data_IF_578878393648
#
_entry.id   IF_578878393648
#
_cell.length_a   1.000
_cell.length_b   1.000
_cell.length_c   1.000
_cell.angle_alpha   90.00
_cell.angle_beta   90.00
_cell.angle_gamma   90.00
#
_symmetry.space_group_name_H-M   'P 1'
#
loop_
_entity.id
_entity.type
_entity.pdbx_description
1 polymer ?
2 non-polymer ?
3 non-polymer ?
4 water ?
#
# COMPACT_ATOMS: atom_id res chain seq x y z
N UNK A 45 -24.39 -21.28 -4.42
CA UNK A 45 -25.83 -21.33 -4.30
C UNK A 45 -26.47 -19.98 -4.60
N UNK A 46 -27.75 -19.98 -4.98
CA UNK A 46 -28.44 -18.75 -5.31
C UNK A 46 -28.81 -17.99 -4.03
N UNK A 47 -29.30 -18.70 -3.02
CA UNK A 47 -29.51 -18.08 -1.71
C UNK A 47 -28.19 -18.13 -0.93
N UNK A 48 -28.04 -17.27 0.07
CA UNK A 48 -26.80 -17.27 0.86
C UNK A 48 -26.64 -18.59 1.62
N UNK A 49 -27.74 -19.10 2.17
CA UNK A 49 -27.71 -20.37 2.89
C UNK A 49 -27.29 -21.49 1.94
N UNK A 50 -27.81 -21.47 0.72
CA UNK A 50 -27.41 -22.45 -0.28
C UNK A 50 -25.91 -22.32 -0.56
N UNK A 51 -25.45 -21.10 -0.78
CA UNK A 51 -24.03 -20.91 -1.02
C UNK A 51 -23.22 -21.40 0.18
N UNK A 52 -23.70 -21.10 1.39
CA UNK A 52 -22.97 -21.45 2.61
C UNK A 52 -22.88 -22.96 2.82
N UNK A 53 -23.99 -23.66 2.63
CA UNK A 53 -24.00 -25.10 2.85
C UNK A 53 -23.09 -25.77 1.84
N UNK A 54 -23.05 -25.23 0.63
CA UNK A 54 -22.17 -25.76 -0.41
C UNK A 54 -20.72 -25.45 -0.08
N UNK A 55 -20.46 -24.24 0.42
CA UNK A 55 -19.10 -23.89 0.81
C UNK A 55 -18.64 -24.70 2.03
N UNK A 56 -19.58 -25.07 2.90
CA UNK A 56 -19.24 -25.83 4.09
C UNK A 56 -18.61 -27.17 3.67
N UNK A 57 -19.08 -27.72 2.57
CA UNK A 57 -18.48 -28.94 2.01
C UNK A 57 -17.03 -28.70 1.62
N UNK A 58 -16.74 -27.55 1.01
CA UNK A 58 -15.38 -27.26 0.59
C UNK A 58 -14.47 -26.99 1.79
N UNK A 59 -15.02 -26.36 2.83
CA UNK A 59 -14.25 -26.10 4.04
C UNK A 59 -13.90 -27.40 4.76
N UNK A 60 -14.87 -28.31 4.87
CA UNK A 60 -14.63 -29.61 5.48
C UNK A 60 -13.56 -30.36 4.70
N UNK A 61 -13.67 -30.32 3.37
CA UNK A 61 -12.72 -30.98 2.49
C UNK A 61 -11.35 -30.31 2.57
N UNK A 62 -11.32 -29.09 3.09
CA UNK A 62 -10.08 -28.33 3.22
C UNK A 62 -9.44 -28.44 4.59
N UNK A 63 -10.04 -29.26 5.47
CA UNK A 63 -9.48 -29.47 6.79
C UNK A 63 -10.14 -28.72 7.94
N UNK A 64 -11.12 -27.87 7.63
CA UNK A 64 -11.88 -27.20 8.68
C UNK A 64 -12.88 -28.16 9.33
N UNK A 65 -12.98 -28.12 10.65
CA UNK A 65 -13.91 -29.00 11.35
C UNK A 65 -15.24 -28.31 11.65
N UNK A 66 -16.25 -29.13 11.88
CA UNK A 66 -17.63 -28.67 11.97
C UNK A 66 -17.87 -27.61 13.03
N UNK A 67 -17.33 -27.82 14.24
CA UNK A 67 -17.52 -26.84 15.31
C UNK A 67 -16.99 -25.49 14.90
N UNK A 68 -15.82 -25.47 14.28
CA UNK A 68 -15.18 -24.22 13.86
C UNK A 68 -16.03 -23.48 12.84
N UNK A 69 -16.49 -24.21 11.83
CA UNK A 69 -17.28 -23.62 10.76
C UNK A 69 -18.59 -23.04 11.30
N UNK A 70 -19.32 -23.84 12.08
CA UNK A 70 -20.62 -23.41 12.58
C UNK A 70 -20.48 -22.25 13.57
N UNK A 71 -19.44 -22.30 14.40
CA UNK A 71 -19.12 -21.21 15.31
C UNK A 71 -18.85 -19.92 14.53
N UNK A 72 -18.08 -20.06 13.47
CA UNK A 72 -17.68 -18.93 12.64
C UNK A 72 -18.85 -18.31 11.86
N UNK A 73 -19.81 -19.14 11.48
CA UNK A 73 -20.93 -18.67 10.66
C UNK A 73 -22.21 -18.39 11.44
N UNK A 74 -22.18 -18.59 12.75
CA UNK A 74 -23.34 -18.33 13.58
C UNK A 74 -23.89 -16.92 13.39
N UNK A 75 -25.10 -16.82 12.83
CA UNK A 75 -25.76 -15.54 12.65
C UNK A 75 -25.28 -14.74 11.46
N UNK A 76 -24.30 -15.27 10.73
CA UNK A 76 -23.74 -14.55 9.58
C UNK A 76 -24.70 -14.49 8.38
N UNK A 77 -24.84 -13.28 7.84
CA UNK A 77 -25.64 -13.02 6.65
C UNK A 77 -24.80 -12.11 5.76
N UNK A 78 -25.20 -11.93 4.48
CA UNK A 78 -24.41 -10.99 3.68
C UNK A 78 -24.41 -9.57 4.26
N UNK A 79 -23.32 -8.85 4.01
CA UNK A 79 -23.20 -7.46 4.45
C UNK A 79 -23.23 -6.50 3.25
N UNK A 80 -24.34 -5.76 3.08
CA UNK A 80 -24.46 -4.90 1.90
C UNK A 80 -23.38 -3.82 1.84
N UNK A 81 -22.85 -3.44 3.00
CA UNK A 81 -21.78 -2.45 3.07
C UNK A 81 -20.53 -3.00 2.39
N UNK A 82 -20.29 -4.29 2.55
CA UNK A 82 -19.15 -4.94 1.93
C UNK A 82 -19.35 -5.01 0.41
N UNK A 83 -20.58 -5.32 0.00
CA UNK A 83 -20.87 -5.37 -1.44
C UNK A 83 -20.67 -4.00 -2.07
N UNK A 84 -21.13 -2.96 -1.38
CA UNK A 84 -20.99 -1.59 -1.86
C UNK A 84 -19.53 -1.17 -1.99
N UNK A 85 -18.71 -1.46 -0.97
CA UNK A 85 -17.29 -1.13 -1.02
C UNK A 85 -16.60 -1.85 -2.18
N UNK A 86 -17.01 -3.08 -2.44
CA UNK A 86 -16.46 -3.91 -3.51
C UNK A 86 -16.85 -3.37 -4.89
N UNK A 87 -18.00 -2.71 -4.96
CA UNK A 87 -18.53 -2.17 -6.21
C UNK A 87 -18.04 -0.74 -6.44
N UNK A 88 -17.64 -0.09 -5.35
CA UNK A 88 -17.27 1.32 -5.38
C UNK A 88 -16.16 1.62 -6.38
N UNK A 89 -16.50 2.45 -7.37
CA UNK A 89 -15.52 2.98 -8.32
C UNK A 89 -15.51 4.50 -8.23
N UNK A 90 -14.74 5.05 -7.28
CA UNK A 90 -14.73 6.49 -6.97
C UNK A 90 -14.44 7.35 -8.19
N UNK A 91 -15.34 8.29 -8.47
CA UNK A 91 -15.18 9.18 -9.61
C UNK A 91 -14.00 10.14 -9.40
N UNK A 92 -13.91 10.71 -8.21
CA UNK A 92 -12.85 11.66 -7.91
C UNK A 92 -11.86 11.12 -6.87
N UNK A 93 -10.60 11.55 -6.99
CA UNK A 93 -9.59 11.23 -6.00
C UNK A 93 -8.85 12.51 -5.59
N UNK A 94 -8.21 12.47 -4.43
CA UNK A 94 -7.49 13.64 -3.94
C UNK A 94 -6.06 13.68 -4.50
N UNK A 95 -5.53 14.88 -4.74
CA UNK A 95 -4.15 14.99 -5.22
C UNK A 95 -3.19 14.41 -4.18
N UNK A 96 -2.00 14.01 -4.61
CA UNK A 96 -1.06 13.34 -3.72
C UNK A 96 -0.73 14.21 -2.52
N UNK A 97 -0.58 15.52 -2.75
CA UNK A 97 -0.14 16.39 -1.66
C UNK A 97 -1.18 16.40 -0.54
N UNK A 98 -2.46 16.23 -0.88
CA UNK A 98 -3.51 16.20 0.14
C UNK A 98 -3.52 14.85 0.85
N UNK A 99 -3.30 13.78 0.09
CA UNK A 99 -3.14 12.47 0.70
C UNK A 99 -2.02 12.49 1.73
N UNK A 100 -0.86 13.03 1.33
CA UNK A 100 0.29 13.09 2.20
C UNK A 100 0.04 14.00 3.40
N UNK A 101 -0.69 15.08 3.18
CA UNK A 101 -0.99 16.02 4.26
C UNK A 101 -1.80 15.31 5.35
N UNK A 102 -2.71 14.44 4.93
CA UNK A 102 -3.47 13.62 5.86
C UNK A 102 -2.64 12.54 6.53
N UNK A 103 -1.83 11.83 5.74
CA UNK A 103 -0.98 10.77 6.28
C UNK A 103 0.03 11.29 7.31
N UNK A 104 0.56 12.48 7.04
CA UNK A 104 1.61 13.06 7.87
C UNK A 104 1.06 14.08 8.87
N UNK A 105 -0.23 13.96 9.17
CA UNK A 105 -0.85 14.87 10.13
C UNK A 105 -0.02 14.85 11.41
N UNK A 106 0.28 16.03 11.97
CA UNK A 106 1.08 16.08 13.22
C UNK A 106 0.50 15.17 14.31
N UNK A 107 -0.81 14.98 14.31
CA UNK A 107 -1.40 14.11 15.31
C UNK A 107 -0.93 12.65 15.12
N UNK A 108 -0.79 12.21 13.87
CA UNK A 108 -0.31 10.85 13.63
C UNK A 108 1.19 10.75 13.93
N UNK A 109 1.93 11.79 13.62
CA UNK A 109 3.37 11.80 13.93
C UNK A 109 3.55 11.68 15.43
N UNK A 110 2.87 12.54 16.20
CA UNK A 110 3.08 12.50 17.63
C UNK A 110 2.59 11.19 18.23
N UNK A 111 1.51 10.59 17.69
CA UNK A 111 1.04 9.33 18.26
C UNK A 111 2.08 8.23 18.01
N UNK A 112 2.72 8.28 16.85
CA UNK A 112 3.78 7.31 16.54
C UNK A 112 4.99 7.48 17.43
N UNK A 113 5.36 8.72 17.71
CA UNK A 113 6.44 8.97 18.65
C UNK A 113 6.09 8.44 20.03
N UNK A 114 4.82 8.55 20.41
CA UNK A 114 4.39 8.05 21.71
C UNK A 114 4.45 6.52 21.74
N UNK A 115 4.10 5.88 20.62
CA UNK A 115 4.17 4.41 20.54
C UNK A 115 5.61 3.91 20.56
N UNK A 116 6.50 4.65 19.92
CA UNK A 116 7.90 4.27 19.89
C UNK A 116 8.46 4.25 21.31
N UNK A 117 8.01 5.19 22.16
CA UNK A 117 8.45 5.22 23.54
C UNK A 117 7.78 4.16 24.38
N UNK A 118 6.48 3.98 24.17
CA UNK A 118 5.70 3.07 24.99
C UNK A 118 6.15 1.63 24.79
N UNK A 119 6.44 1.29 23.55
CA UNK A 119 6.80 -0.08 23.19
C UNK A 119 8.29 -0.23 22.90
N UNK A 120 9.10 0.63 23.50
CA UNK A 120 10.53 0.68 23.18
C UNK A 120 11.22 -0.68 23.38
N UNK A 121 10.88 -1.39 24.45
CA UNK A 121 11.53 -2.66 24.73
C UNK A 121 11.21 -3.69 23.64
N UNK A 122 9.92 -3.92 23.39
CA UNK A 122 9.50 -4.80 22.30
C UNK A 122 10.09 -4.40 20.95
N UNK A 123 10.04 -3.12 20.60
CA UNK A 123 10.55 -2.68 19.31
C UNK A 123 12.04 -2.92 19.19
N UNK A 124 12.76 -2.78 20.30
CA UNK A 124 14.19 -3.04 20.30
C UNK A 124 14.47 -4.50 20.01
N UNK A 125 13.70 -5.38 20.65
CA UNK A 125 13.84 -6.81 20.45
C UNK A 125 13.43 -7.20 19.02
N UNK A 126 12.44 -6.50 18.48
CA UNK A 126 11.98 -6.77 17.11
C UNK A 126 12.96 -6.22 16.09
N UNK A 127 13.37 -4.96 16.27
CA UNK A 127 14.38 -4.27 15.47
C UNK A 127 15.64 -5.12 15.36
N UNK A 128 16.00 -5.76 16.48
CA UNK A 128 17.21 -6.56 16.56
C UNK A 128 17.04 -7.99 16.04
N UNK A 129 15.87 -8.59 16.26
CA UNK A 129 15.65 -9.97 15.81
C UNK A 129 15.41 -10.08 14.30
N UNK A 130 14.74 -9.10 13.72
CA UNK A 130 14.37 -9.16 12.31
C UNK A 130 15.23 -8.25 11.44
N UNK A 131 16.09 -7.46 12.07
CA UNK A 131 16.88 -6.47 11.33
C UNK A 131 15.95 -5.57 10.50
N UNK A 132 14.98 -4.99 11.19
CA UNK A 132 14.08 -4.01 10.56
C UNK A 132 13.96 -2.81 11.49
N UNK A 133 14.10 -1.62 10.92
CA UNK A 133 14.08 -0.39 11.70
C UNK A 133 12.75 -0.17 12.39
N UNK A 134 12.80 0.16 13.68
CA UNK A 134 11.60 0.36 14.47
C UNK A 134 10.73 1.45 13.87
N UNK A 135 11.36 2.50 13.33
CA UNK A 135 10.59 3.65 12.86
C UNK A 135 9.75 3.25 11.66
N UNK A 136 10.27 2.34 10.83
CA UNK A 136 9.52 1.86 9.68
C UNK A 136 8.37 0.94 10.10
N UNK A 137 8.63 0.04 11.06
CA UNK A 137 7.57 -0.80 11.62
C UNK A 137 6.43 0.05 12.18
N UNK A 138 6.79 1.06 12.96
CA UNK A 138 5.76 1.91 13.55
C UNK A 138 5.05 2.76 12.49
N UNK A 139 5.78 3.20 11.45
CA UNK A 139 5.12 3.97 10.41
C UNK A 139 4.09 3.13 9.68
N UNK A 140 4.42 1.86 9.40
CA UNK A 140 3.46 0.98 8.71
C UNK A 140 2.23 0.80 9.60
N UNK A 141 2.47 0.59 10.89
CA UNK A 141 1.41 0.40 11.86
C UNK A 141 0.49 1.63 11.87
N UNK A 142 1.08 2.81 11.83
CA UNK A 142 0.30 4.05 11.74
C UNK A 142 -0.52 4.13 10.48
N UNK A 143 0.08 3.81 9.34
CA UNK A 143 -0.60 3.90 8.06
C UNK A 143 -1.68 2.84 7.89
N UNK A 144 -1.46 1.66 8.47
CA UNK A 144 -2.38 0.55 8.26
C UNK A 144 -3.61 0.62 9.16
N UNK A 145 -3.44 0.95 10.43
CA UNK A 145 -4.57 0.94 11.37
C UNK A 145 -4.53 2.05 12.40
N UNK A 146 -3.76 3.12 12.14
CA UNK A 146 -3.59 4.16 13.14
C UNK A 146 -3.11 3.58 14.49
N UNK A 147 -2.10 2.72 14.41
CA UNK A 147 -1.49 2.10 15.58
C UNK A 147 -2.50 1.26 16.36
N UNK A 148 -3.40 0.63 15.62
CA UNK A 148 -4.39 -0.26 16.20
C UNK A 148 -5.73 0.34 16.57
N UNK A 149 -5.93 1.63 16.33
CA UNK A 149 -7.21 2.25 16.70
C UNK A 149 -8.26 2.16 15.60
N UNK A 150 -7.85 1.84 14.38
CA UNK A 150 -8.78 1.75 13.25
C UNK A 150 -8.50 0.50 12.45
N UNK A 151 -9.02 -0.62 12.93
CA UNK A 151 -8.81 -1.93 12.32
C UNK A 151 -9.98 -2.32 11.41
N UNK A 152 -11.02 -1.50 11.45
CA UNK A 152 -12.30 -1.88 10.90
C UNK A 152 -13.14 -2.39 12.04
N UNK A 153 -14.43 -2.56 11.81
CA UNK A 153 -15.30 -3.13 12.84
C UNK A 153 -16.01 -4.37 12.32
N UNK A 154 -15.65 -4.75 11.10
CA UNK A 154 -16.38 -5.78 10.40
C UNK A 154 -15.80 -7.15 10.69
N UNK A 155 -16.68 -8.11 10.91
CA UNK A 155 -16.26 -9.48 11.12
C UNK A 155 -15.70 -10.06 9.83
N UNK A 156 -14.48 -10.57 9.91
CA UNK A 156 -13.74 -11.03 8.72
C UNK A 156 -14.49 -12.16 8.03
N UNK A 157 -15.09 -13.06 8.81
CA UNK A 157 -15.81 -14.18 8.18
C UNK A 157 -17.02 -13.66 7.41
N UNK A 158 -17.75 -12.73 8.01
CA UNK A 158 -18.91 -12.17 7.36
C UNK A 158 -18.52 -11.43 6.08
N UNK A 159 -17.46 -10.63 6.16
CA UNK A 159 -17.07 -9.83 5.01
C UNK A 159 -16.60 -10.71 3.85
N UNK A 160 -15.73 -11.69 4.15
CA UNK A 160 -15.24 -12.56 3.09
C UNK A 160 -16.32 -13.50 2.52
N UNK A 161 -17.24 -13.96 3.37
CA UNK A 161 -18.36 -14.77 2.89
C UNK A 161 -19.25 -13.96 1.96
N UNK A 162 -19.45 -12.69 2.32
CA UNK A 162 -20.24 -11.80 1.46
C UNK A 162 -19.60 -11.70 0.08
N UNK A 163 -18.30 -11.41 0.05
CA UNK A 163 -17.59 -11.30 -1.24
C UNK A 163 -17.57 -12.62 -2.02
N UNK A 164 -17.41 -13.74 -1.30
CA UNK A 164 -17.45 -15.04 -1.95
C UNK A 164 -18.82 -15.29 -2.59
N UNK A 165 -19.87 -14.95 -1.86
CA UNK A 165 -21.24 -15.16 -2.31
C UNK A 165 -21.63 -14.27 -3.50
N UNK A 166 -21.34 -12.97 -3.40
CA UNK A 166 -21.81 -12.05 -4.43
C UNK A 166 -20.81 -10.95 -4.78
N UNK A 167 -19.53 -11.16 -4.48
CA UNK A 167 -18.50 -10.17 -4.79
C UNK A 167 -17.99 -10.26 -6.22
N UNK A 168 -17.22 -9.25 -6.62
CA UNK A 168 -16.68 -9.22 -7.98
C UNK A 168 -15.45 -10.10 -8.11
N UNK A 169 -14.83 -10.42 -6.97
CA UNK A 169 -13.62 -11.23 -6.97
C UNK A 169 -13.77 -12.45 -6.04
N UNK A 170 -14.59 -13.42 -6.46
CA UNK A 170 -14.93 -14.61 -5.67
C UNK A 170 -13.76 -15.58 -5.45
N UNK A 171 -12.83 -15.65 -6.39
CA UNK A 171 -11.65 -16.49 -6.25
C UNK A 171 -10.81 -16.05 -5.05
N UNK A 172 -10.52 -14.76 -5.00
CA UNK A 172 -9.83 -14.17 -3.86
C UNK A 172 -10.60 -14.41 -2.57
N UNK A 173 -11.92 -14.16 -2.59
CA UNK A 173 -12.68 -14.23 -1.34
C UNK A 173 -12.73 -15.65 -0.79
N UNK A 174 -12.94 -16.63 -1.66
CA UNK A 174 -12.99 -18.03 -1.25
C UNK A 174 -11.66 -18.47 -0.64
N UNK A 175 -10.56 -18.09 -1.28
CA UNK A 175 -9.24 -18.46 -0.80
C UNK A 175 -8.95 -17.84 0.58
N UNK A 176 -9.27 -16.57 0.74
CA UNK A 176 -9.01 -15.91 2.01
C UNK A 176 -9.93 -16.45 3.08
N UNK A 177 -11.15 -16.81 2.70
CA UNK A 177 -12.14 -17.28 3.68
C UNK A 177 -11.70 -18.63 4.24
N UNK A 178 -11.21 -19.53 3.39
CA UNK A 178 -10.68 -20.79 3.87
C UNK A 178 -9.49 -20.55 4.80
N UNK A 179 -8.65 -19.58 4.45
CA UNK A 179 -7.47 -19.28 5.23
C UNK A 179 -7.86 -18.72 6.60
N UNK A 180 -8.88 -17.86 6.61
CA UNK A 180 -9.40 -17.33 7.87
C UNK A 180 -9.95 -18.42 8.79
N UNK A 181 -10.67 -19.38 8.23
CA UNK A 181 -11.20 -20.46 9.05
C UNK A 181 -10.08 -21.28 9.70
N UNK A 182 -8.96 -21.40 9.01
CA UNK A 182 -7.82 -22.13 9.57
C UNK A 182 -7.22 -21.39 10.75
N UNK A 183 -7.23 -20.06 10.66
CA UNK A 183 -6.79 -19.21 11.76
C UNK A 183 -7.69 -19.43 12.98
N UNK A 184 -8.99 -19.46 12.76
CA UNK A 184 -9.91 -19.75 13.87
C UNK A 184 -9.70 -21.15 14.42
N UNK A 185 -9.51 -22.12 13.54
CA UNK A 185 -9.28 -23.49 13.95
C UNK A 185 -8.03 -23.60 14.82
N UNK A 186 -7.00 -22.84 14.47
CA UNK A 186 -5.75 -22.90 15.23
C UNK A 186 -5.85 -22.14 16.54
N UNK A 187 -6.79 -21.21 16.62
CA UNK A 187 -7.06 -20.48 17.85
C UNK A 187 -6.33 -19.17 18.07
N UNK A 188 -5.82 -18.56 17.01
CA UNK A 188 -5.12 -17.27 17.13
C UNK A 188 -6.02 -16.17 17.72
N UNK A 189 -7.32 -16.28 17.46
CA UNK A 189 -8.31 -15.31 17.92
C UNK A 189 -9.68 -15.97 17.94
N UNK A 190 -10.56 -15.59 18.88
CA UNK A 190 -11.94 -16.07 18.83
C UNK A 190 -12.69 -15.46 17.65
N UNK A 191 -13.63 -16.21 17.10
CA UNK A 191 -14.41 -15.74 15.96
C UNK A 191 -15.06 -14.37 16.21
N UNK A 192 -15.58 -14.18 17.43
CA UNK A 192 -16.20 -12.90 17.74
C UNK A 192 -15.27 -11.70 17.59
N UNK A 193 -13.97 -11.91 17.74
CA UNK A 193 -13.02 -10.80 17.71
C UNK A 193 -12.15 -10.78 16.44
N UNK A 194 -12.51 -11.60 15.45
CA UNK A 194 -11.74 -11.59 14.19
C UNK A 194 -12.22 -10.45 13.32
N UNK A 195 -11.68 -9.27 13.60
CA UNK A 195 -12.15 -8.03 13.03
C UNK A 195 -11.19 -7.54 11.95
N UNK A 196 -11.73 -6.82 10.98
CA UNK A 196 -10.92 -6.23 9.93
C UNK A 196 -11.73 -5.38 8.98
N UNK A 197 -11.14 -5.07 7.83
CA UNK A 197 -11.79 -4.22 6.83
C UNK A 197 -12.76 -5.00 5.94
N UNK A 198 -13.49 -4.29 5.08
CA UNK A 198 -14.48 -4.91 4.19
C UNK A 198 -13.87 -5.96 3.26
N UNK A 199 -12.57 -5.83 2.99
CA UNK A 199 -11.92 -6.71 2.03
C UNK A 199 -11.14 -7.82 2.71
N UNK A 200 -11.31 -7.96 4.03
CA UNK A 200 -10.66 -9.05 4.73
C UNK A 200 -9.29 -8.75 5.30
N UNK A 201 -8.84 -7.50 5.24
CA UNK A 201 -7.58 -7.12 5.88
C UNK A 201 -7.79 -7.05 7.39
N UNK A 202 -6.95 -7.75 8.15
CA UNK A 202 -7.30 -8.07 9.54
C UNK A 202 -6.47 -7.32 10.56
N UNK A 203 -7.11 -6.88 11.62
CA UNK A 203 -6.39 -6.52 12.83
C UNK A 203 -5.46 -5.33 12.70
N UNK A 204 -4.43 -5.30 13.54
CA UNK A 204 -3.58 -4.13 13.63
C UNK A 204 -2.67 -4.02 12.43
N UNK A 205 -2.32 -5.16 11.86
CA UNK A 205 -1.41 -5.19 10.72
C UNK A 205 -2.13 -5.05 9.37
N UNK A 206 -3.44 -5.27 9.38
CA UNK A 206 -4.25 -5.35 8.15
C UNK A 206 -3.72 -6.38 7.16
N UNK A 207 -3.22 -7.49 7.70
CA UNK A 207 -2.90 -8.67 6.90
C UNK A 207 -4.17 -9.34 6.38
N UNK A 208 -4.22 -9.74 5.11
CA UNK A 208 -5.26 -10.68 4.67
C UNK A 208 -4.91 -12.07 5.23
N UNK A 209 -5.90 -12.96 5.33
CA UNK A 209 -5.65 -14.25 5.97
C UNK A 209 -4.44 -15.03 5.43
N UNK A 210 -4.26 -15.13 4.12
CA UNK A 210 -3.13 -15.92 3.62
C UNK A 210 -1.80 -15.25 4.03
N UNK A 211 -1.75 -13.92 4.09
CA UNK A 211 -0.55 -13.25 4.55
C UNK A 211 -0.31 -13.50 6.05
N UNK A 212 -1.37 -13.47 6.84
CA UNK A 212 -1.26 -13.85 8.22
C UNK A 212 -0.67 -15.26 8.36
N UNK A 213 -1.19 -16.20 7.58
CA UNK A 213 -0.78 -17.59 7.75
C UNK A 213 0.68 -17.84 7.35
N UNK A 214 1.23 -16.98 6.49
CA UNK A 214 2.63 -17.10 6.07
C UNK A 214 3.57 -16.24 6.91
N UNK A 215 3.10 -15.07 7.34
CA UNK A 215 4.05 -14.12 7.95
C UNK A 215 3.74 -13.66 9.37
N UNK A 216 2.56 -13.92 9.89
CA UNK A 216 2.32 -13.56 11.27
C UNK A 216 3.22 -14.33 12.23
N UNK A 217 3.53 -13.67 13.33
CA UNK A 217 4.48 -14.12 14.33
C UNK A 217 3.85 -14.19 15.71
N UNK A 218 4.20 -15.20 16.50
CA UNK A 218 3.88 -15.23 17.93
C UNK A 218 5.07 -14.71 18.73
N UNK A 219 5.04 -13.42 19.04
CA UNK A 219 6.15 -12.76 19.69
C UNK A 219 6.37 -13.24 21.11
N UNK A 220 5.29 -13.38 21.87
CA UNK A 220 5.42 -13.66 23.30
C UNK A 220 5.44 -15.14 23.65
N UNK A 221 5.06 -16.00 22.69
CA UNK A 221 5.16 -17.44 22.88
C UNK A 221 3.97 -18.14 23.50
N UNK A 222 2.83 -17.47 23.58
CA UNK A 222 1.65 -18.07 24.16
C UNK A 222 0.93 -19.02 23.19
N UNK A 223 1.48 -19.16 21.98
CA UNK A 223 0.93 -20.05 20.97
C UNK A 223 -0.07 -19.40 20.05
N UNK A 224 -0.36 -18.13 20.31
CA UNK A 224 -1.28 -17.38 19.46
C UNK A 224 -0.55 -16.29 18.68
N UNK A 225 -0.83 -16.23 17.38
CA UNK A 225 -0.38 -15.12 16.54
C UNK A 225 -1.50 -14.09 16.52
N UNK A 226 -1.58 -13.31 17.59
CA UNK A 226 -2.71 -12.41 17.81
C UNK A 226 -2.44 -11.00 17.32
N UNK A 227 -2.72 -10.75 16.05
CA UNK A 227 -2.46 -9.45 15.46
C UNK A 227 -3.61 -8.50 15.74
N UNK A 228 -4.58 -8.95 16.55
CA UNK A 228 -5.70 -8.10 16.97
C UNK A 228 -5.44 -7.43 18.32
N UNK A 229 -5.02 -8.21 19.30
CA UNK A 229 -4.94 -7.72 20.67
C UNK A 229 -3.55 -7.64 21.26
N UNK A 230 -2.55 -8.10 20.53
CA UNK A 230 -1.19 -8.12 21.07
C UNK A 230 -0.24 -7.20 20.30
N UNK A 231 0.18 -6.08 20.90
CA UNK A 231 1.11 -5.22 20.16
C UNK A 231 2.39 -5.98 19.77
N UNK A 232 2.90 -6.83 20.67
CA UNK A 232 4.10 -7.60 20.39
C UNK A 232 3.95 -8.44 19.14
N UNK A 233 2.90 -9.25 19.09
CA UNK A 233 2.65 -10.08 17.90
C UNK A 233 2.49 -9.22 16.66
N UNK A 234 1.75 -8.12 16.79
CA UNK A 234 1.51 -7.24 15.66
C UNK A 234 2.80 -6.63 15.12
N UNK A 235 3.61 -6.09 16.03
CA UNK A 235 4.84 -5.43 15.63
C UNK A 235 5.84 -6.44 15.04
N UNK A 236 5.95 -7.60 15.66
CA UNK A 236 6.86 -8.62 15.15
C UNK A 236 6.39 -9.12 13.79
N UNK A 237 5.07 -9.25 13.63
CA UNK A 237 4.51 -9.70 12.36
C UNK A 237 4.82 -8.70 11.25
N UNK A 238 4.66 -7.41 11.56
CA UNK A 238 4.94 -6.37 10.58
C UNK A 238 6.39 -6.43 10.16
N UNK A 239 7.28 -6.59 11.13
CA UNK A 239 8.71 -6.62 10.86
C UNK A 239 9.07 -7.85 10.03
N UNK A 240 8.49 -8.98 10.38
CA UNK A 240 8.74 -10.22 9.65
C UNK A 240 8.36 -10.07 8.15
N UNK A 241 7.23 -9.42 7.90
CA UNK A 241 6.76 -9.21 6.53
C UNK A 241 7.67 -8.21 5.79
N UNK A 242 8.08 -7.14 6.46
CA UNK A 242 9.02 -6.21 5.83
C UNK A 242 10.35 -6.89 5.51
N UNK A 243 10.82 -7.75 6.41
CA UNK A 243 12.10 -8.39 6.20
C UNK A 243 11.98 -9.37 5.03
N UNK A 244 10.87 -10.10 4.97
CA UNK A 244 10.64 -11.05 3.87
C UNK A 244 10.55 -10.29 2.54
N UNK A 245 10.12 -9.04 2.62
CA UNK A 245 9.95 -8.18 1.45
C UNK A 245 11.22 -7.46 1.05
N UNK A 246 12.31 -7.70 1.80
CA UNK A 246 13.64 -7.26 1.39
C UNK A 246 14.26 -6.12 2.19
N UNK A 247 13.65 -5.74 3.30
CA UNK A 247 14.20 -4.65 4.12
C UNK A 247 15.65 -4.81 4.48
N UNK A 248 16.43 -3.75 4.23
CA UNK A 248 17.80 -3.69 4.71
C UNK A 248 17.87 -2.67 5.83
N UNK A 249 18.17 -3.15 7.04
CA UNK A 249 18.21 -2.30 8.22
C UNK A 249 19.15 -1.11 8.04
N UNK A 250 18.64 0.08 8.36
CA UNK A 250 19.47 1.27 8.37
C UNK A 250 19.60 1.94 7.03
N UNK A 251 19.13 1.29 5.95
CA UNK A 251 19.22 1.90 4.63
C UNK A 251 18.02 2.82 4.43
N UNK A 252 18.23 4.01 3.85
CA UNK A 252 17.06 4.88 3.64
C UNK A 252 16.09 4.29 2.59
N UNK A 253 14.79 4.54 2.78
CA UNK A 253 13.81 4.18 1.77
C UNK A 253 14.03 5.00 0.51
N UNK A 254 14.56 6.20 0.70
CA UNK A 254 14.74 7.11 -0.39
C UNK A 254 14.85 8.50 0.17
N UNK A 255 14.93 9.47 -0.71
CA UNK A 255 15.09 10.85 -0.25
C UNK A 255 14.76 11.82 -1.36
N UNK A 256 14.42 13.04 -0.99
CA UNK A 256 14.13 14.07 -1.98
C UNK A 256 15.39 14.53 -2.70
N UNK A 257 15.24 14.85 -3.98
CA UNK A 257 16.36 15.33 -4.78
C UNK A 257 15.96 16.54 -5.60
N UNK A 258 16.94 17.19 -6.19
CA UNK A 258 16.71 18.29 -7.11
C UNK A 258 17.12 17.86 -8.52
N UNK A 259 16.21 18.03 -9.48
CA UNK A 259 16.51 17.70 -10.88
C UNK A 259 17.07 18.89 -11.64
N UNK A 260 18.01 18.62 -12.55
CA UNK A 260 18.56 19.66 -13.43
C UNK A 260 17.60 20.12 -14.52
N UNK A 261 17.97 21.18 -15.21
CA UNK A 261 17.17 21.71 -16.30
C UNK A 261 17.18 20.74 -17.48
N UNK A 262 16.08 20.68 -18.20
CA UNK A 262 15.96 19.82 -19.38
C UNK A 262 16.19 18.35 -19.08
N UNK A 263 15.82 17.93 -17.89
CA UNK A 263 16.03 16.55 -17.46
C UNK A 263 15.19 15.59 -18.27
N UNK A 264 15.69 14.36 -18.45
CA UNK A 264 14.94 13.34 -19.16
C UNK A 264 13.92 12.72 -18.22
N UNK A 265 12.72 13.28 -18.20
CA UNK A 265 11.69 12.87 -17.26
C UNK A 265 11.13 11.49 -17.59
N UNK A 266 11.53 10.94 -18.74
CA UNK A 266 11.10 9.60 -19.10
C UNK A 266 11.74 8.54 -18.21
N UNK A 267 12.78 8.94 -17.48
CA UNK A 267 13.48 8.04 -16.55
C UNK A 267 12.71 7.77 -15.25
N UNK A 268 11.58 8.46 -15.06
CA UNK A 268 10.80 8.33 -13.83
C UNK A 268 9.86 7.14 -13.90
N UNK A 269 10.41 5.94 -13.65
CA UNK A 269 9.67 4.69 -13.70
C UNK A 269 10.29 3.74 -12.71
N UNK A 270 9.48 3.05 -11.90
CA UNK A 270 10.03 2.18 -10.88
C UNK A 270 10.80 1.00 -11.49
N UNK A 271 10.50 0.66 -12.74
CA UNK A 271 11.20 -0.40 -13.45
C UNK A 271 12.56 0.05 -13.97
N UNK A 272 12.81 1.36 -13.92
CA UNK A 272 14.11 1.89 -14.30
C UNK A 272 14.91 2.11 -13.02
N UNK A 273 15.99 1.36 -12.86
CA UNK A 273 16.84 1.51 -11.68
C UNK A 273 18.28 1.78 -12.09
N UNK A 274 18.92 2.69 -11.35
CA UNK A 274 20.28 3.10 -11.63
C UNK A 274 21.01 3.30 -10.32
N UNK A 275 22.31 3.00 -10.29
CA UNK A 275 23.06 3.30 -9.07
C UNK A 275 23.00 4.79 -8.76
N UNK A 276 23.02 5.15 -7.48
CA UNK A 276 22.99 6.56 -7.10
C UNK A 276 24.12 7.34 -7.78
N UNK A 277 25.27 6.69 -7.93
CA UNK A 277 26.40 7.31 -8.60
C UNK A 277 26.07 7.73 -10.02
N UNK A 278 25.31 6.88 -10.71
CA UNK A 278 24.90 7.18 -12.07
C UNK A 278 23.89 8.33 -12.11
N UNK A 279 22.96 8.36 -11.16
CA UNK A 279 22.03 9.50 -11.08
C UNK A 279 22.77 10.83 -10.85
N UNK A 280 23.79 10.80 -10.01
CA UNK A 280 24.50 12.02 -9.65
C UNK A 280 25.30 12.56 -10.82
N UNK A 281 25.91 11.64 -11.58
CA UNK A 281 26.68 12.02 -12.73
C UNK A 281 25.78 12.37 -13.89
N UNK A 282 24.48 12.39 -13.62
CA UNK A 282 23.47 12.68 -14.62
C UNK A 282 22.83 14.05 -14.39
N UNK A 283 23.24 14.73 -13.32
CA UNK A 283 22.66 16.01 -12.98
C UNK A 283 21.81 16.06 -11.72
N UNK A 284 21.45 14.91 -11.17
CA UNK A 284 20.64 14.87 -9.97
C UNK A 284 21.45 15.26 -8.75
N UNK A 285 20.84 16.01 -7.84
CA UNK A 285 21.54 16.52 -6.66
C UNK A 285 20.73 16.35 -5.39
N UNK A 286 21.39 16.57 -4.25
CA UNK A 286 20.69 16.63 -2.99
C UNK A 286 19.68 17.76 -3.08
N UNK A 287 18.67 17.74 -2.20
CA UNK A 287 17.54 18.64 -2.34
C UNK A 287 17.92 20.11 -2.17
N UNK A 288 19.00 20.36 -1.44
CA UNK A 288 19.51 21.71 -1.27
C UNK A 288 20.72 21.98 -2.14
N UNK A 289 20.87 21.19 -3.20
CA UNK A 289 22.03 21.28 -4.06
C UNK A 289 23.19 20.45 -3.54
N UNK A 290 24.12 20.12 -4.42
CA UNK A 290 25.28 19.35 -4.03
C UNK A 290 25.12 17.86 -4.27
N UNK A 291 26.10 17.06 -3.81
CA UNK A 291 26.15 15.62 -4.05
C UNK A 291 25.06 14.83 -3.33
N UNK A 292 24.94 13.55 -3.67
CA UNK A 292 24.01 12.64 -2.99
C UNK A 292 24.76 11.89 -1.89
N UNK A 293 24.04 11.18 -1.01
CA UNK A 293 24.62 10.46 0.13
C UNK A 293 25.71 9.46 -0.24
N UNK A 294 26.96 9.78 0.09
CA UNK A 294 28.09 8.91 -0.25
C UNK A 294 28.05 7.60 0.52
N UNK A 295 28.75 6.59 0.00
CA UNK A 295 28.70 5.26 0.57
C UNK A 295 27.57 4.45 -0.04
N UNK A 296 26.47 5.15 -0.35
CA UNK A 296 25.32 4.54 -0.99
C UNK A 296 25.41 4.58 -2.51
N UNK A 297 26.56 5.02 -3.02
CA UNK A 297 26.74 5.29 -4.45
C UNK A 297 26.46 4.07 -5.34
N UNK A 298 26.63 2.88 -4.78
CA UNK A 298 26.39 1.66 -5.53
C UNK A 298 24.95 1.18 -5.48
N UNK A 299 24.12 1.81 -4.66
CA UNK A 299 22.74 1.36 -4.45
C UNK A 299 21.82 1.71 -5.62
N UNK A 300 20.99 0.75 -6.02
CA UNK A 300 20.07 0.95 -7.13
C UNK A 300 18.91 1.82 -6.68
N UNK A 301 18.55 2.79 -7.51
CA UNK A 301 17.43 3.67 -7.16
C UNK A 301 16.61 4.03 -8.38
N UNK A 302 15.34 4.36 -8.17
CA UNK A 302 14.43 4.84 -9.19
C UNK A 302 13.99 6.25 -8.88
N UNK A 303 13.64 7.00 -9.92
CA UNK A 303 13.14 8.37 -9.77
C UNK A 303 11.62 8.41 -9.67
N UNK A 304 11.12 8.99 -8.58
CA UNK A 304 9.69 9.16 -8.37
C UNK A 304 9.27 10.63 -8.45
N UNK A 305 8.28 10.92 -9.29
CA UNK A 305 7.72 12.27 -9.44
C UNK A 305 6.22 12.26 -9.17
N UNK A 306 5.81 12.32 -7.89
CA UNK A 306 4.40 12.09 -7.56
C UNK A 306 3.43 13.10 -8.18
N UNK A 307 3.90 14.29 -8.54
CA UNK A 307 3.04 15.27 -9.20
C UNK A 307 3.66 15.84 -10.47
N UNK A 308 4.43 15.03 -11.19
CA UNK A 308 5.00 15.46 -12.46
C UNK A 308 6.20 16.39 -12.32
N UNK A 309 6.66 16.93 -13.45
CA UNK A 309 7.91 17.67 -13.49
C UNK A 309 7.92 18.96 -12.69
N UNK A 310 6.75 19.52 -12.39
CA UNK A 310 6.71 20.76 -11.63
C UNK A 310 6.71 20.52 -10.12
N UNK A 311 6.62 19.26 -9.71
CA UNK A 311 6.53 18.93 -8.30
C UNK A 311 7.84 18.40 -7.76
N UNK A 312 7.83 17.93 -6.52
CA UNK A 312 9.05 17.40 -5.91
C UNK A 312 9.47 16.06 -6.52
N UNK A 313 10.76 15.76 -6.42
CA UNK A 313 11.32 14.54 -6.98
C UNK A 313 12.04 13.76 -5.89
N UNK A 314 11.94 12.43 -5.96
CA UNK A 314 12.58 11.56 -4.97
C UNK A 314 13.37 10.47 -5.67
N UNK A 315 14.51 10.09 -5.11
CA UNK A 315 15.13 8.83 -5.52
C UNK A 315 14.68 7.80 -4.52
N UNK A 316 14.16 6.67 -4.98
CA UNK A 316 13.69 5.65 -4.04
C UNK A 316 14.47 4.35 -4.21
N UNK A 317 14.81 3.78 -3.06
CA UNK A 317 15.77 2.68 -3.00
C UNK A 317 15.03 1.39 -2.71
N UNK A 318 15.82 0.34 -2.47
CA UNK A 318 15.28 -0.99 -2.27
C UNK A 318 14.21 -1.05 -1.17
N UNK A 319 14.42 -0.32 -0.07
CA UNK A 319 13.47 -0.39 1.03
C UNK A 319 12.10 0.20 0.65
N UNK A 320 12.10 1.14 -0.31
CA UNK A 320 10.84 1.62 -0.88
C UNK A 320 10.11 0.47 -1.57
N UNK A 321 10.85 -0.34 -2.32
CA UNK A 321 10.25 -1.50 -2.96
C UNK A 321 9.67 -2.47 -1.94
N UNK A 322 10.33 -2.60 -0.80
CA UNK A 322 9.81 -3.48 0.26
C UNK A 322 8.46 -2.98 0.79
N UNK A 323 8.35 -1.68 0.97
CA UNK A 323 7.10 -1.11 1.44
C UNK A 323 5.99 -1.34 0.41
N UNK A 324 6.34 -1.29 -0.87
CA UNK A 324 5.33 -1.50 -1.91
C UNK A 324 4.71 -2.89 -1.86
N UNK A 325 5.43 -3.84 -1.27
CA UNK A 325 4.88 -5.19 -1.17
C UNK A 325 3.79 -5.22 -0.10
N UNK A 326 3.78 -4.21 0.77
CA UNK A 326 2.77 -4.12 1.82
C UNK A 326 1.50 -3.51 1.22
N UNK A 327 1.68 -2.49 0.40
CA UNK A 327 0.61 -1.83 -0.34
C UNK A 327 1.24 -1.24 -1.59
N UNK A 328 0.79 -1.73 -2.73
CA UNK A 328 1.42 -1.39 -4.01
C UNK A 328 0.91 -0.08 -4.56
N UNK A 329 1.07 0.97 -3.75
CA UNK A 329 0.77 2.34 -4.18
C UNK A 329 1.98 3.18 -3.86
N UNK A 330 2.52 3.89 -4.86
CA UNK A 330 3.68 4.73 -4.65
C UNK A 330 3.37 5.85 -3.66
N UNK A 331 2.12 6.33 -3.65
CA UNK A 331 1.73 7.37 -2.70
C UNK A 331 1.79 6.82 -1.25
N UNK A 332 1.26 5.63 -1.08
CA UNK A 332 1.33 4.95 0.22
C UNK A 332 2.75 4.76 0.68
N UNK A 333 3.61 4.27 -0.21
CA UNK A 333 4.98 3.98 0.20
C UNK A 333 5.73 5.27 0.50
N UNK A 334 5.44 6.33 -0.25
CA UNK A 334 6.04 7.63 0.06
C UNK A 334 5.59 8.12 1.43
N UNK A 335 4.30 7.95 1.74
CA UNK A 335 3.76 8.34 3.04
C UNK A 335 4.44 7.56 4.16
N UNK A 336 4.56 6.25 4.00
CA UNK A 336 5.26 5.47 5.01
C UNK A 336 6.68 5.96 5.26
N UNK A 337 7.45 6.19 4.19
CA UNK A 337 8.82 6.66 4.36
C UNK A 337 8.91 8.01 5.05
N UNK A 338 8.08 8.94 4.59
CA UNK A 338 8.07 10.28 5.21
C UNK A 338 7.54 10.26 6.65
N UNK A 339 6.59 9.38 6.95
CA UNK A 339 6.12 9.27 8.33
C UNK A 339 7.25 8.73 9.23
N UNK A 340 7.93 7.68 8.77
CA UNK A 340 9.05 7.15 9.54
C UNK A 340 10.09 8.23 9.76
N UNK A 341 10.40 9.00 8.70
CA UNK A 341 11.34 10.11 8.86
C UNK A 341 10.85 11.17 9.86
N UNK A 342 9.55 11.43 9.83
CA UNK A 342 8.96 12.46 10.69
C UNK A 342 9.14 12.17 12.17
N UNK A 343 9.19 10.89 12.55
CA UNK A 343 9.35 10.57 13.96
C UNK A 343 10.64 11.16 14.53
N UNK A 344 11.65 11.31 13.67
CA UNK A 344 12.96 11.81 14.08
C UNK A 344 13.18 13.25 13.62
N UNK A 345 12.10 13.89 13.17
CA UNK A 345 12.18 15.31 12.82
C UNK A 345 12.41 15.60 11.35
N UNK A 346 12.29 14.57 10.52
CA UNK A 346 12.40 14.75 9.09
C UNK A 346 11.03 14.74 8.44
N UNK A 347 10.98 14.30 7.19
CA UNK A 347 9.72 14.00 6.55
C UNK A 347 9.01 15.15 5.86
N UNK A 348 9.66 16.27 5.72
CA UNK A 348 8.93 17.28 5.01
C UNK A 348 9.69 17.62 3.73
N UNK A 349 8.96 18.24 2.82
CA UNK A 349 9.35 18.27 1.43
C UNK A 349 9.75 19.67 1.03
N UNK A 350 10.94 19.80 0.45
CA UNK A 350 11.48 21.10 0.05
C UNK A 350 10.84 21.66 -1.23
N UNK A 351 10.67 20.81 -2.24
CA UNK A 351 10.10 21.26 -3.48
C UNK A 351 8.61 21.52 -3.34
N UNK A 352 8.13 22.60 -3.90
CA UNK A 352 6.72 22.96 -3.77
C UNK A 352 5.83 22.07 -4.63
N UNK A 353 4.62 21.83 -4.14
CA UNK A 353 3.62 21.11 -4.92
C UNK A 353 2.94 22.06 -5.92
N UNK A 354 2.65 21.57 -7.12
CA UNK A 354 1.95 22.40 -8.11
C UNK A 354 0.57 22.83 -7.61
N UNK A 355 0.26 24.12 -7.72
CA UNK A 355 -1.03 24.63 -7.27
C UNK A 355 -2.17 24.03 -8.08
N UNK A 356 -1.91 23.79 -9.37
CA UNK A 356 -2.94 23.35 -10.31
C UNK A 356 -3.14 21.84 -10.31
N UNK A 357 -2.71 21.18 -9.26
CA UNK A 357 -2.85 19.73 -9.21
C UNK A 357 -4.28 19.33 -8.87
N UNK A 358 -5.14 19.35 -9.88
CA UNK A 358 -6.46 18.76 -9.78
C UNK A 358 -6.44 17.47 -10.59
N UNK A 359 -6.43 16.33 -9.90
CA UNK A 359 -6.26 15.04 -10.58
C UNK A 359 -7.42 14.74 -11.51
N UNK A 360 -7.14 13.98 -12.56
CA UNK A 360 -8.21 13.54 -13.46
C UNK A 360 -9.23 12.69 -12.72
N UNK A 361 -10.50 12.91 -13.02
CA UNK A 361 -11.56 12.05 -12.50
C UNK A 361 -11.48 10.68 -13.17
N UNK A 362 -12.24 9.71 -12.67
CA UNK A 362 -12.24 8.37 -13.24
C UNK A 362 -12.69 8.38 -14.71
N UNK A 363 -13.78 9.08 -15.00
CA UNK A 363 -14.24 9.17 -16.37
C UNK A 363 -13.22 9.92 -17.22
N UNK A 364 -12.50 10.85 -16.61
CA UNK A 364 -11.49 11.60 -17.33
C UNK A 364 -10.27 10.74 -17.68
N UNK A 365 -9.94 9.79 -16.81
CA UNK A 365 -8.83 8.89 -17.09
C UNK A 365 -9.17 7.98 -18.28
N UNK A 366 -10.42 7.55 -18.34
CA UNK A 366 -10.88 6.74 -19.46
C UNK A 366 -10.88 7.56 -20.73
N UNK A 367 -11.37 8.79 -20.62
CA UNK A 367 -11.40 9.68 -21.76
C UNK A 367 -9.98 9.92 -22.28
N UNK A 368 -9.05 10.10 -21.35
CA UNK A 368 -7.65 10.34 -21.72
C UNK A 368 -7.10 9.19 -22.53
N UNK A 369 -7.38 7.98 -22.09
CA UNK A 369 -6.88 6.79 -22.78
C UNK A 369 -7.49 6.68 -24.18
N UNK A 370 -8.77 7.02 -24.30
CA UNK A 370 -9.44 6.97 -25.61
C UNK A 370 -8.90 8.05 -26.54
N UNK A 371 -8.59 9.22 -25.99
CA UNK A 371 -8.07 10.33 -26.80
C UNK A 371 -6.65 10.06 -27.27
N UNK A 372 -5.86 9.43 -26.40
CA UNK A 372 -4.49 9.06 -26.75
C UNK A 372 -4.50 8.07 -27.91
N UNK A 373 -5.33 7.04 -27.80
CA UNK A 373 -5.41 6.02 -28.83
C UNK A 373 -5.87 6.65 -30.14
N UNK A 374 -6.76 7.63 -30.04
CA UNK A 374 -7.30 8.28 -31.23
C UNK A 374 -6.26 9.10 -31.99
N UNK A 375 -5.21 9.52 -31.28
CA UNK A 375 -4.14 10.27 -31.93
C UNK A 375 -2.96 9.36 -32.27
N UNK A 376 -3.14 8.05 -32.08
CA UNK A 376 -2.10 7.10 -32.44
C UNK A 376 -1.06 6.86 -31.36
N UNK A 377 -1.35 7.26 -30.13
CA UNK A 377 -0.48 6.92 -29.00
C UNK A 377 -1.19 5.88 -28.17
N UNK A 378 -0.98 4.61 -28.51
CA UNK A 378 -1.73 3.52 -27.90
C UNK A 378 -1.37 3.34 -26.42
N UNK A 379 -2.38 3.47 -25.54
CA UNK A 379 -2.15 3.32 -24.10
C UNK A 379 -2.39 1.90 -23.60
N UNK A 380 -2.64 0.97 -24.51
CA UNK A 380 -3.04 -0.36 -24.14
C UNK A 380 -4.55 -0.42 -23.98
N UNK A 381 -5.02 -1.14 -22.97
CA UNK A 381 -6.46 -1.27 -22.75
C UNK A 381 -7.05 0.00 -22.13
N UNK A 382 -8.30 0.28 -22.46
CA UNK A 382 -9.02 1.42 -21.89
C UNK A 382 -9.71 1.02 -20.59
N UNK A 383 -8.99 1.08 -19.48
CA UNK A 383 -9.50 0.60 -18.20
C UNK A 383 -9.59 1.70 -17.15
N UNK A 384 -9.12 2.89 -17.49
CA UNK A 384 -9.10 3.99 -16.55
C UNK A 384 -7.94 3.92 -15.57
N UNK A 385 -7.06 2.95 -15.76
CA UNK A 385 -5.89 2.81 -14.91
C UNK A 385 -4.63 3.33 -15.58
N UNK A 386 -4.03 4.37 -14.98
CA UNK A 386 -2.81 4.94 -15.53
C UNK A 386 -1.61 4.11 -15.12
N UNK A 387 -1.34 3.06 -15.89
CA UNK A 387 -0.19 2.20 -15.63
C UNK A 387 0.94 2.48 -16.59
N UNK A 388 1.91 1.56 -16.63
CA UNK A 388 3.10 1.74 -17.46
C UNK A 388 2.77 2.01 -18.93
N UNK A 389 1.82 1.26 -19.47
CA UNK A 389 1.45 1.42 -20.88
C UNK A 389 0.87 2.79 -21.16
N UNK A 390 0.01 3.25 -20.27
CA UNK A 390 -0.60 4.56 -20.46
C UNK A 390 0.44 5.66 -20.29
N UNK A 391 1.36 5.50 -19.35
CA UNK A 391 2.39 6.51 -19.15
C UNK A 391 3.26 6.63 -20.38
N UNK A 392 3.50 5.50 -21.04
CA UNK A 392 4.27 5.47 -22.27
C UNK A 392 3.57 6.32 -23.34
N UNK A 393 2.26 6.11 -23.45
CA UNK A 393 1.46 6.84 -24.43
C UNK A 393 1.41 8.32 -24.08
N UNK A 394 1.27 8.59 -22.79
CA UNK A 394 1.25 9.97 -22.33
C UNK A 394 2.56 10.67 -22.71
N UNK A 395 3.68 10.02 -22.44
CA UNK A 395 4.98 10.62 -22.75
C UNK A 395 5.14 10.91 -24.24
N UNK A 396 4.65 10.02 -25.09
CA UNK A 396 4.76 10.23 -26.54
C UNK A 396 3.91 11.45 -26.94
N UNK A 397 2.75 11.58 -26.30
CA UNK A 397 1.87 12.68 -26.60
C UNK A 397 2.45 14.01 -26.11
N UNK A 398 3.02 13.99 -24.91
CA UNK A 398 3.65 15.19 -24.36
C UNK A 398 4.77 15.67 -25.28
N UNK A 399 5.58 14.73 -25.76
CA UNK A 399 6.66 15.06 -26.68
C UNK A 399 6.13 15.64 -27.99
N UNK A 400 4.99 15.12 -28.46
CA UNK A 400 4.37 15.64 -29.67
C UNK A 400 3.99 17.11 -29.51
N UNK A 401 3.54 17.45 -28.30
CA UNK A 401 3.16 18.82 -27.96
C UNK A 401 4.36 19.67 -27.56
N UNK A 402 5.51 19.02 -27.36
CA UNK A 402 6.72 19.73 -26.96
C UNK A 402 6.81 19.97 -25.47
N UNK A 403 6.00 19.22 -24.72
CA UNK A 403 5.96 19.31 -23.27
C UNK A 403 6.98 18.38 -22.63
N UNK A 404 7.38 18.66 -21.38
CA UNK A 404 8.23 17.71 -20.67
C UNK A 404 7.52 16.35 -20.58
N UNK A 405 8.24 15.28 -20.87
CA UNK A 405 7.62 13.95 -20.95
C UNK A 405 7.67 13.22 -19.62
N UNK A 406 6.90 13.69 -18.64
CA UNK A 406 6.95 13.09 -17.31
C UNK A 406 5.94 11.95 -17.13
N UNK A 407 5.08 11.74 -18.12
CA UNK A 407 4.09 10.69 -18.03
C UNK A 407 2.97 10.96 -17.03
N UNK A 408 2.93 12.18 -16.52
CA UNK A 408 1.92 12.56 -15.54
C UNK A 408 0.81 13.37 -16.22
N UNK A 409 -0.38 12.76 -16.35
CA UNK A 409 -1.47 13.43 -17.08
C UNK A 409 -2.22 14.43 -16.21
N UNK A 410 -2.65 15.52 -16.84
CA UNK A 410 -3.36 16.59 -16.14
C UNK A 410 -4.59 17.00 -16.95
N UNK A 411 -5.53 17.71 -16.32
CA UNK A 411 -6.66 18.27 -17.07
C UNK A 411 -6.22 19.02 -18.33
N UNK A 412 -5.10 19.73 -18.26
CA UNK A 412 -4.63 20.54 -19.38
C UNK A 412 -4.24 19.65 -20.57
N UNK A 413 -3.70 18.47 -20.28
CA UNK A 413 -3.38 17.51 -21.34
C UNK A 413 -4.66 17.03 -22.01
N UNK A 414 -5.65 16.69 -21.19
CA UNK A 414 -6.95 16.30 -21.72
C UNK A 414 -7.57 17.44 -22.54
N UNK A 415 -7.44 18.69 -22.08
CA UNK A 415 -8.00 19.84 -22.79
C UNK A 415 -7.30 20.06 -24.14
N UNK A 416 -6.00 19.85 -24.17
CA UNK A 416 -5.24 19.99 -25.42
C UNK A 416 -5.67 18.92 -26.41
N UNK A 417 -5.82 17.70 -25.92
CA UNK A 417 -6.23 16.55 -26.73
C UNK A 417 -7.58 16.73 -27.42
N UNK A 418 -8.50 17.47 -26.79
CA UNK A 418 -9.83 17.62 -27.35
C UNK A 418 -10.07 18.97 -28.01
N UNK A 419 -9.02 19.60 -28.51
CA UNK A 419 -9.16 20.88 -29.22
C UNK A 419 -10.08 20.74 -30.43
X LIG B 1 1.17 -14.33 20.95
X LIG C 1 -4.50 9.06 4.51
X LIG C 1 -4.97 10.42 4.43
X LIG C 1 -4.67 8.55 5.95
X LIG C 1 -3.99 7.29 6.08
X LIG C 1 -3.89 6.79 7.42
X LIG C 1 -5.15 6.04 7.80
X LIG C 1 -4.95 5.36 9.03
X LIG C 1 -3.57 9.02 4.26
X LIG C 1 -5.04 8.49 3.90
X LIG C 1 -4.74 10.77 3.65
X LIG C 1 -5.62 8.43 6.15
X LIG C 1 -4.27 9.19 6.56
X LIG C 1 -3.75 7.55 8.04
X LIG C 1 -3.12 6.18 7.49
X LIG C 1 -5.37 5.39 7.11
X LIG C 1 -5.88 6.67 7.90
X LIG C 1 -4.12 5.13 9.11
X LIG D 1 -4.12 9.08 -3.11
X LIG D 1 -3.36 10.13 -3.74
X LIG D 1 -3.52 7.73 -3.48
X LIG D 1 -3.98 6.73 -2.57
X LIG D 1 -3.04 5.66 -2.35
X LIG D 1 -3.60 4.66 -1.35
X LIG D 1 -4.61 3.87 -1.96
X LIG D 1 -5.03 9.12 -3.43
X LIG D 1 -4.11 9.19 -2.13
X LIG D 1 -3.86 10.85 -3.84
X LIG D 1 -2.54 7.78 -3.44
X LIG D 1 -3.79 7.49 -4.38
X LIG D 1 -2.19 6.03 -2.01
X LIG D 1 -2.87 5.19 -3.21
X LIG D 1 -3.98 5.14 -0.59
X LIG D 1 -2.89 4.07 -1.04
X LIG D 1 -5.27 4.40 -2.21
X LIG E 1 7.24 -11.50 -0.37
X LIG E 1 6.65 -10.59 0.59
X LIG E 1 8.27 -10.72 -1.19
X LIG E 1 8.90 -11.57 -2.15
X LIG E 1 8.02 -11.97 -3.22
X LIG E 1 8.70 -11.71 -4.56
X LIG E 1 9.90 -10.98 -4.35
X LIG E 1 6.56 -11.84 -0.96
X LIG E 1 7.69 -12.25 0.11
X LIG E 1 5.78 -10.54 0.44
X LIG E 1 8.96 -10.35 -0.58
X LIG E 1 7.83 -9.99 -1.63
X LIG E 1 7.18 -11.47 -3.17
X LIG E 1 7.83 -12.93 -3.14
X LIG E 1 8.10 -11.19 -5.13
X LIG E 1 8.89 -12.54 -4.99
X LIG E 1 9.71 -10.20 -3.99
#
# INVERSE_FOLDING_TARGET
>A
GSHMQKNPTVEYNQPAAPLQTKAPFSGAGPAASVPAGAPNEAQPGQSFEQWRDAFRQQALAGGIDAQTFDRAFAGVQPDPAVVEADRSQPEFTRPVWKYLEGALDPLRVRQGQARLAQHARILGEVDARYAVDADAVVAIWGMESNYGSHMGNKNVIRSLATLAYEGRRPEFAHAQLLAALKILQHGDVPASFMIGSWAGAMGQTQFIPTTHNQYAVDFDGDGKRDIWGSPGDALASTANYLKASGWIAGQPWGFEVRLPAGFDYSLAELTIRKPLGEWQGMGVQGVNGGPLPSGLSGEQASLLLPAGHRGPAFLVLHNFRAILKYNNSSAYALAVGLLADSFKGGGRIVGAWPLEDVPLSRSQRIELQRQLAARGHDPGAVDGIIGANTRKAIRACQQEFGWPADGYPTPALLDRLRTP
>B hetero
1 CA CA
>C hetero
1 PEG C1 O1 C2 O2 C3 C4 O4 H11 H12 HO1 H21 H22 H31 H32 H41 H42 HO4
>D hetero
1 PEG C1 O1 C2 O2 C3 C4 O4 H11 H12 HO1 H21 H22 H31 H32 H41 H42 HO4
>E hetero
1 PEG C1 O1 C2 O2 C3 C4 O4 H11 H12 HO1 H21 H22 H31 H32 H41 H42 HO4
#
